data_IF_019777601225
#
_entry.id   IF_019777601225
#
_cell.length_a   1.000
_cell.length_b   1.000
_cell.length_c   1.000
_cell.angle_alpha   90.00
_cell.angle_beta   90.00
_cell.angle_gamma   90.00
#
_symmetry.space_group_name_H-M   'P 1'
#
loop_
_entity.id
_entity.type
_entity.pdbx_description
1 polymer ?
#
# COMPACT_ATOMS: atom_id res chain seq x y z
N UNK A 1 -16.74 14.42 73.59
CA UNK A 1 -17.01 13.84 72.07
C UNK A 1 -15.88 14.68 71.76
N UNK A 2 -14.86 13.84 70.67
CA UNK A 2 -13.76 13.87 69.92
C UNK A 2 -14.22 14.80 68.76
N UNK A 3 -13.50 15.73 68.39
CA UNK A 3 -13.74 15.92 66.63
C UNK A 3 -12.10 16.11 66.02
N UNK A 4 -11.45 15.55 65.76
CA UNK A 4 -10.12 15.33 64.90
C UNK A 4 -10.14 16.31 63.56
N UNK A 5 -9.67 17.54 63.31
CA UNK A 5 -9.47 17.51 62.27
C UNK A 5 -8.41 17.64 61.38
N UNK A 6 -8.21 16.51 60.53
CA UNK A 6 -7.69 16.38 59.62
C UNK A 6 -7.21 17.13 58.98
N UNK A 7 -6.13 18.06 58.99
CA UNK A 7 -4.95 18.97 57.83
C UNK A 7 -4.74 18.02 56.82
N UNK A 8 -5.23 18.10 55.48
CA UNK A 8 -4.90 17.59 54.49
C UNK A 8 -3.31 18.72 54.15
N UNK A 9 -2.26 18.47 54.37
CA UNK A 9 -0.83 19.44 53.40
C UNK A 9 -0.78 18.97 52.46
N UNK A 10 -0.96 19.29 51.39
CA UNK A 10 -0.47 19.70 50.15
C UNK A 10 0.50 19.74 49.81
N UNK A 11 1.21 18.29 49.26
CA UNK A 11 2.70 18.34 49.17
C UNK A 11 3.12 18.89 47.70
N UNK A 12 3.93 20.12 47.21
CA UNK A 12 3.74 20.66 46.28
C UNK A 12 4.96 19.86 45.05
N UNK A 13 5.40 19.00 45.66
CA UNK A 13 6.27 17.92 45.29
C UNK A 13 5.47 16.86 43.98
N UNK A 14 4.41 16.03 44.63
CA UNK A 14 3.35 15.69 44.02
C UNK A 14 3.01 16.27 42.96
N UNK A 15 2.59 18.02 42.95
CA UNK A 15 2.41 18.19 41.35
C UNK A 15 3.00 18.38 40.58
N UNK A 16 4.72 18.73 41.08
CA UNK A 16 6.02 18.63 39.70
C UNK A 16 5.87 17.54 39.09
N UNK A 17 5.98 16.10 39.69
CA UNK A 17 5.63 14.68 39.66
C UNK A 17 4.88 14.58 38.14
N UNK A 18 3.31 15.09 38.77
CA UNK A 18 2.49 14.82 37.95
C UNK A 18 2.49 15.85 36.07
N UNK A 19 3.04 16.89 36.29
CA UNK A 19 3.54 17.50 35.24
C UNK A 19 4.61 17.17 34.43
N UNK A 20 5.65 16.38 34.97
CA UNK A 20 6.53 15.68 34.00
C UNK A 20 5.87 14.05 33.66
N UNK A 21 5.10 13.81 34.38
CA UNK A 21 4.68 12.02 33.85
C UNK A 21 3.86 12.60 32.44
N UNK A 22 2.36 13.80 32.92
CA UNK A 22 1.65 13.83 31.39
C UNK A 22 2.26 14.80 30.18
N UNK A 23 3.40 15.25 30.16
CA UNK A 23 4.38 15.35 29.17
C UNK A 23 4.62 14.52 28.58
N UNK A 24 5.19 13.15 29.04
CA UNK A 24 5.30 11.92 28.52
C UNK A 24 4.49 11.59 27.53
N UNK A 25 3.40 11.90 28.29
CA UNK A 25 2.34 10.62 27.67
C UNK A 25 1.36 11.69 26.28
N UNK A 26 1.58 12.67 26.31
CA UNK A 26 1.06 13.67 25.13
C UNK A 26 2.77 13.20 24.07
N UNK A 27 3.60 12.96 24.85
CA UNK A 27 4.55 13.41 23.12
C UNK A 27 4.67 11.79 22.80
N UNK A 28 4.42 10.62 23.25
CA UNK A 28 4.04 9.44 23.15
C UNK A 28 3.05 9.36 21.45
N UNK A 29 1.85 9.60 22.11
CA UNK A 29 0.77 9.59 21.40
C UNK A 29 1.32 10.47 20.12
N UNK A 30 1.72 11.92 20.10
CA UNK A 30 1.77 12.31 18.67
C UNK A 30 3.06 11.31 18.38
N UNK A 31 3.92 11.25 18.63
CA UNK A 31 5.10 10.45 17.95
C UNK A 31 4.15 8.78 17.58
N UNK A 32 3.66 8.51 17.98
CA UNK A 32 2.55 7.30 17.21
C UNK A 32 1.68 7.85 15.66
N UNK A 33 0.95 9.42 16.45
CA UNK A 33 0.26 9.59 15.45
C UNK A 33 1.22 10.04 14.11
N UNK A 34 2.11 10.46 14.13
CA UNK A 34 2.99 11.07 12.95
C UNK A 34 3.96 9.99 12.43
N UNK A 35 4.00 9.03 13.09
CA UNK A 35 4.58 7.22 12.30
C UNK A 35 3.53 6.68 11.64
N UNK A 36 2.13 6.75 12.08
CA UNK A 36 1.00 6.32 11.57
C UNK A 36 0.88 6.81 9.92
N UNK A 37 0.81 8.26 10.12
CA UNK A 37 0.57 8.75 8.96
C UNK A 37 1.64 9.05 7.72
N UNK A 38 3.04 8.78 8.29
CA UNK A 38 4.31 8.58 7.55
C UNK A 38 4.23 6.64 6.58
N UNK A 39 3.44 6.14 7.50
CA UNK A 39 3.12 4.92 7.52
C UNK A 39 2.18 4.98 5.77
N UNK A 40 1.30 5.38 6.39
CA UNK A 40 -0.06 5.38 5.40
C UNK A 40 0.21 6.15 3.63
N UNK A 41 1.09 7.97 4.15
CA UNK A 41 1.34 7.77 3.01
C UNK A 41 2.06 7.30 2.07
N UNK A 42 3.03 6.34 2.98
CA UNK A 42 4.26 4.97 2.52
C UNK A 42 3.35 4.61 1.59
N UNK A 43 1.94 3.78 2.17
CA UNK A 43 1.54 2.84 1.23
C UNK A 43 0.96 3.46 0.05
N UNK A 44 0.41 4.84 0.68
CA UNK A 44 -0.41 5.31 -0.83
C UNK A 44 0.29 5.30 -2.31
N UNK A 45 1.55 5.49 -2.02
CA UNK A 45 2.83 5.98 -2.96
C UNK A 45 2.86 4.29 -3.35
N UNK A 46 3.49 3.82 -2.50
CA UNK A 46 3.43 2.24 -3.21
C UNK A 46 2.31 1.56 -4.13
N UNK A 47 0.91 1.71 -3.12
CA UNK A 47 0.20 1.30 -4.16
C UNK A 47 -0.17 2.16 -5.41
N UNK A 48 0.25 3.42 -5.38
CA UNK A 48 0.36 4.15 -6.71
C UNK A 48 1.56 3.97 -7.82
N UNK A 49 2.49 3.02 -7.26
CA UNK A 49 3.58 3.15 -8.32
C UNK A 49 3.12 1.53 -8.47
N UNK A 50 2.64 0.53 -7.87
CA UNK A 50 2.02 -0.47 -8.45
C UNK A 50 1.00 -0.59 -9.51
N UNK A 51 -0.12 -0.02 -9.28
CA UNK A 51 -0.91 0.52 -10.07
C UNK A 51 -0.76 0.70 -11.72
N UNK A 52 0.74 1.46 -11.76
CA UNK A 52 1.17 2.04 -13.13
C UNK A 52 1.69 0.78 -13.80
N UNK A 53 2.28 0.09 -12.98
CA UNK A 53 3.23 -1.01 -13.69
C UNK A 53 1.90 -2.02 -13.68
N UNK A 54 1.18 -2.18 -12.92
CA UNK A 54 0.12 -3.60 -13.66
C UNK A 54 -0.90 -2.76 -14.42
N UNK A 55 -0.99 -1.47 -14.63
CA UNK A 55 -1.64 -0.87 -16.04
C UNK A 55 -0.64 -0.78 -17.40
N UNK A 56 0.86 -1.22 -16.96
CA UNK A 56 1.25 -1.38 -18.10
C UNK A 56 1.50 -2.87 -18.78
N UNK A 57 1.44 -3.75 -17.56
CA UNK A 57 1.46 -5.39 -17.98
C UNK A 57 0.02 -5.36 -18.71
N UNK A 58 -1.02 -4.90 -18.00
CA UNK A 58 -2.22 -4.78 -18.74
C UNK A 58 -2.05 -4.36 -20.18
N UNK A 59 -2.27 -3.06 -20.59
CA UNK A 59 -2.14 -2.71 -22.07
C UNK A 59 -0.81 -3.78 -23.04
N UNK A 60 0.26 -4.12 -22.36
CA UNK A 60 0.83 -5.33 -22.97
C UNK A 60 -0.32 -6.78 -23.51
N UNK A 61 -0.73 -7.34 -22.21
CA UNK A 61 -1.91 -7.84 -22.35
C UNK A 61 -2.53 -7.86 -23.36
N UNK A 62 -3.25 -6.62 -23.57
CA UNK A 62 -4.44 -6.15 -24.80
C UNK A 62 -3.97 -6.23 -26.14
N UNK A 63 -2.52 -6.29 -26.07
CA UNK A 63 -1.96 -6.36 -27.56
C UNK A 63 -1.30 -7.95 -27.54
N UNK A 64 -1.05 -8.54 -26.78
CA UNK A 64 -0.57 -10.37 -26.98
C UNK A 64 -1.77 -11.24 -26.67
N UNK A 65 -2.99 -10.79 -26.01
CA UNK A 65 -3.60 -11.86 -26.01
C UNK A 65 -5.50 -11.11 -25.79
N UNK A 66 -5.61 -10.12 -26.72
CA UNK A 66 -7.06 -9.77 -27.43
C UNK A 66 -8.33 -10.48 -26.61
N UNK A 67 -8.02 -11.58 -27.83
CA UNK A 67 -9.32 -12.53 -27.54
C UNK A 67 -9.75 -13.17 -26.15
N UNK A 68 -8.20 -13.09 -25.33
CA UNK A 68 -8.70 -13.83 -23.69
C UNK A 68 -8.65 -12.68 -22.96
N UNK A 69 -8.28 -11.42 -23.34
CA UNK A 69 -8.96 -10.78 -22.15
C UNK A 69 -10.17 -10.35 -22.74
N UNK A 70 -10.76 -10.21 -23.82
CA UNK A 70 -12.16 -10.03 -24.07
C UNK A 70 -13.20 -10.82 -22.85
N UNK A 71 -12.57 -12.12 -23.30
CA UNK A 71 -13.17 -13.13 -22.41
C UNK A 71 -13.57 -12.78 -20.98
N UNK A 72 -12.16 -12.14 -20.42
CA UNK A 72 -11.72 -12.02 -19.10
C UNK A 72 -13.21 -10.90 -18.40
N UNK A 73 -13.41 -10.19 -19.83
CA UNK A 73 -14.24 -9.30 -19.32
C UNK A 73 -15.42 -9.67 -19.53
N UNK A 74 -15.75 -10.78 -20.30
CA UNK A 74 -17.21 -10.68 -20.60
C UNK A 74 -17.69 -12.16 -19.28
N UNK A 75 -16.84 -12.43 -18.84
CA UNK A 75 -17.34 -13.16 -17.76
C UNK A 75 -17.64 -12.40 -16.33
N UNK A 76 -17.12 -11.13 -16.50
CA UNK A 76 -17.84 -10.43 -15.65
C UNK A 76 -19.61 -10.00 -15.28
N UNK A 77 -20.21 -9.51 -16.56
CA UNK A 77 -21.21 -9.50 -17.36
C UNK A 77 -21.90 -10.68 -17.37
N UNK A 78 -21.74 -11.78 -17.58
CA UNK A 78 -22.54 -12.91 -18.03
C UNK A 78 -23.30 -13.60 -16.66
N UNK A 79 -25.19 -13.15 -16.86
CA UNK A 79 -26.16 -14.05 -15.70
C UNK A 79 -26.25 -14.84 -16.18
N UNK A 80 -27.08 -15.79 -15.20
CA UNK A 80 -26.91 -17.31 -15.36
C UNK A 80 -28.02 -17.91 -16.34
N UNK A 81 -28.37 -16.89 -17.48
CA UNK A 81 -29.11 -17.25 -18.21
C UNK A 81 -28.49 -18.23 -19.83
N UNK A 82 -27.17 -18.12 -20.17
CA UNK A 82 -26.48 -18.25 -21.53
C UNK A 82 -25.57 -19.25 -21.68
N UNK A 83 -26.16 -20.65 -20.19
CA UNK A 83 -25.35 -21.32 -19.73
C UNK A 83 -24.86 -22.42 -21.15
N UNK A 84 -25.06 -22.46 -22.11
CA UNK A 84 -25.74 -23.47 -23.02
C UNK A 84 -24.71 -23.00 -24.14
N UNK A 85 -24.63 -21.53 -24.33
CA UNK A 85 -23.41 -20.90 -25.44
C UNK A 85 -21.87 -21.06 -24.38
N UNK A 86 -21.54 -21.35 -22.92
CA UNK A 86 -20.98 -21.02 -22.20
C UNK A 86 -19.44 -21.93 -22.88
N UNK A 87 -19.52 -22.94 -23.09
CA UNK A 87 -18.55 -23.91 -22.65
C UNK A 87 -17.30 -23.46 -24.38
N UNK A 88 -17.85 -23.05 -25.29
CA UNK A 88 -17.21 -22.76 -26.10
C UNK A 88 -16.60 -20.95 -26.36
N UNK A 89 -17.08 -20.73 -25.36
CA UNK A 89 -16.47 -19.30 -25.29
C UNK A 89 -16.21 -19.23 -23.43
N UNK A 90 -15.47 -20.18 -23.12
CA UNK A 90 -15.16 -19.80 -21.54
C UNK A 90 -13.90 -19.93 -21.42
N UNK A 91 -13.14 -18.54 -20.38
CA UNK A 91 -12.20 -18.13 -20.78
C UNK A 91 -11.16 -19.48 -20.16
N UNK A 92 -10.44 -20.14 -21.17
CA UNK A 92 -9.32 -20.77 -20.49
C UNK A 92 -8.20 -19.97 -19.50
N UNK A 93 -8.41 -20.19 -18.48
CA UNK A 93 -7.20 -19.36 -16.83
C UNK A 93 -5.55 -20.11 -16.87
N UNK A 94 -5.48 -21.38 -18.04
CA UNK A 94 -4.20 -21.75 -17.77
C UNK A 94 -3.24 -20.95 -19.20
N UNK A 95 -4.15 -20.83 -20.38
CA UNK A 95 -4.46 -19.56 -21.06
C UNK A 95 -3.63 -18.08 -20.64
N UNK A 96 -5.04 -17.92 -20.25
CA UNK A 96 -4.32 -16.33 -19.44
C UNK A 96 -3.12 -16.15 -18.87
N UNK A 97 -3.07 -16.89 -17.92
CA UNK A 97 -2.05 -17.07 -16.92
C UNK A 97 -0.60 -16.86 -17.68
N UNK A 98 -0.57 -18.24 -18.88
CA UNK A 98 0.74 -17.70 -19.81
C UNK A 98 0.90 -16.82 -20.25
N UNK A 99 -0.91 -16.27 -20.54
CA UNK A 99 -0.67 -14.77 -21.26
C UNK A 99 0.23 -13.65 -20.56
N UNK A 100 -0.46 -13.69 -19.41
CA UNK A 100 0.28 -12.44 -18.37
C UNK A 100 1.68 -12.49 -17.83
N UNK A 101 2.21 -14.00 -18.50
CA UNK A 101 3.58 -14.25 -17.82
C UNK A 101 4.39 -13.58 -18.92
N UNK A 102 3.94 -14.01 -20.02
CA UNK A 102 5.05 -13.22 -21.37
C UNK A 102 4.98 -12.01 -21.34
N UNK A 103 3.46 -11.57 -21.12
CA UNK A 103 3.68 -9.57 -20.84
C UNK A 103 5.06 -9.33 -19.98
N UNK A 104 4.83 -9.83 -19.09
CA UNK A 104 5.72 -9.81 -17.75
C UNK A 104 7.18 -9.57 -18.46
N UNK A 105 7.39 -10.85 -19.27
CA UNK A 105 8.77 -11.10 -20.02
C UNK A 105 8.99 -10.08 -20.77
N UNK A 106 7.89 -9.77 -21.85
CA UNK A 106 8.51 -8.84 -23.03
C UNK A 106 8.66 -7.51 -22.89
N UNK A 107 7.87 -7.11 -21.36
CA UNK A 107 8.08 -5.85 -20.74
C UNK A 107 9.18 -5.72 -20.01
N UNK A 108 9.62 -6.84 -19.19
CA UNK A 108 11.48 -6.83 -18.77
C UNK A 108 12.15 -6.77 -19.64
N UNK A 109 12.22 -6.99 -21.27
CA UNK A 109 12.76 -7.49 -22.01
C UNK A 109 12.99 -6.45 -22.96
N UNK A 110 12.54 -5.55 -23.13
CA UNK A 110 12.08 -4.29 -23.60
C UNK A 110 11.98 -2.97 -23.02
N UNK A 111 11.54 -2.99 -22.22
CA UNK A 111 11.55 -1.36 -21.37
C UNK A 111 12.35 -1.24 -20.39
N UNK A 112 13.44 0.07 -20.44
CA UNK A 112 14.73 0.21 -19.70
C UNK A 112 13.73 0.40 -18.44
N UNK A 113 14.50 -0.14 -17.40
CA UNK A 113 14.63 0.20 -15.87
C UNK A 113 14.76 1.81 -15.73
N UNK A 114 13.55 1.96 -15.41
CA UNK A 114 13.71 3.62 -14.85
C UNK A 114 13.83 4.01 -13.67
N UNK A 115 13.87 2.95 -12.58
CA UNK A 115 14.01 2.98 -11.03
C UNK A 115 13.72 1.47 -9.74
N UNK A 116 14.56 1.31 -9.32
CA UNK A 116 14.41 0.59 -8.29
C UNK A 116 14.67 0.31 -7.16
N UNK A 117 13.23 0.33 -6.34
CA UNK A 117 13.14 0.57 -5.21
C UNK A 117 14.01 -0.16 -4.32
N UNK A 118 14.02 0.57 -2.74
CA UNK A 118 14.67 -0.56 -1.68
C UNK A 118 14.36 -1.86 -1.41
N UNK A 119 13.58 -2.65 -2.41
CA UNK A 119 13.04 -3.82 -1.85
C UNK A 119 13.68 -4.78 -3.22
N UNK A 120 14.26 -3.71 -4.28
CA UNK A 120 14.74 -4.55 -5.47
C UNK A 120 13.97 -4.71 -6.38
N UNK A 121 12.69 -4.11 -6.09
CA UNK A 121 11.46 -4.29 -7.44
C UNK A 121 12.31 -3.08 -8.35
N UNK A 122 12.05 -3.35 -9.67
CA UNK A 122 12.26 -2.48 -10.87
C UNK A 122 11.36 -1.86 -10.95
N UNK A 123 10.98 -0.38 -11.57
CA UNK A 123 9.66 0.28 -11.95
C UNK A 123 9.78 0.44 -13.67
N UNK A 124 8.92 0.37 -14.73
CA UNK A 124 9.27 0.57 -15.71
C UNK A 124 8.39 1.53 -16.49
N UNK A 125 7.92 2.19 -15.81
CA UNK A 125 7.06 3.29 -15.68
C UNK A 125 7.43 4.71 -14.99
N UNK A 126 7.24 6.03 -16.10
CA UNK A 126 7.84 7.19 -15.17
C UNK A 126 7.19 7.30 -14.07
N UNK A 127 5.68 7.55 -14.05
CA UNK A 127 4.93 7.49 -13.02
C UNK A 127 4.72 6.80 -11.78
N UNK A 128 5.11 5.39 -11.87
CA UNK A 128 5.10 4.51 -11.17
C UNK A 128 6.90 4.44 -10.14
N UNK A 129 8.04 4.56 -11.22
CA UNK A 129 9.03 5.08 -10.42
C UNK A 129 9.30 6.17 -9.98
N UNK A 130 8.41 7.17 -9.67
CA UNK A 130 8.13 8.42 -9.12
C UNK A 130 7.54 8.49 -7.90
N UNK A 131 6.92 7.44 -7.93
CA UNK A 131 5.69 6.94 -6.76
C UNK A 131 6.65 5.99 -6.02
N UNK A 132 7.49 5.38 -6.79
CA UNK A 132 8.21 4.59 -5.96
C UNK A 132 9.43 5.30 -4.93
N UNK A 133 10.02 6.16 -5.62
CA UNK A 133 10.77 6.69 -4.90
C UNK A 133 9.87 7.92 -3.79
N UNK A 134 9.06 8.57 -3.89
CA UNK A 134 8.41 8.68 -2.52
C UNK A 134 8.14 8.06 -1.88
N UNK A 135 7.67 7.13 -2.48
CA UNK A 135 7.22 5.82 -1.20
C UNK A 135 8.58 5.36 -0.49
N UNK A 136 9.79 5.21 -0.99
CA UNK A 136 10.74 4.71 -0.39
C UNK A 136 11.66 5.95 0.46
N UNK A 137 11.52 7.60 0.31
CA UNK A 137 11.66 8.22 0.84
C UNK A 137 10.98 8.40 2.22
N UNK A 138 9.51 8.33 2.31
CA UNK A 138 8.47 7.91 2.88
C UNK A 138 8.54 6.81 4.38
N UNK A 139 9.62 5.85 3.76
CA UNK A 139 9.65 4.52 4.32
C UNK A 139 11.20 5.03 4.87
N UNK A 140 11.82 5.94 4.49
CA UNK A 140 13.19 6.05 5.74
C UNK A 140 12.69 7.39 7.18
N UNK A 141 11.78 7.67 6.50
CA UNK A 141 10.94 9.26 6.90
C UNK A 141 10.64 8.42 8.54
N UNK A 142 10.02 7.49 8.10
CA UNK A 142 9.01 6.64 9.03
C UNK A 142 9.95 6.22 9.78
N UNK A 143 11.18 5.20 9.43
CA UNK A 143 12.48 4.52 10.21
C UNK A 143 12.94 5.09 11.37
N UNK A 144 12.48 6.66 11.05
CA UNK A 144 13.44 7.74 11.89
C UNK A 144 12.34 8.09 13.17
N UNK A 145 10.85 8.09 12.58
CA UNK A 145 9.86 9.05 13.48
C UNK A 145 9.00 7.69 14.25
N UNK A 146 9.31 6.26 13.80
CA UNK A 146 8.73 5.24 14.67
C UNK A 146 9.09 4.82 15.63
N UNK A 147 8.96 4.99 16.65
CA UNK A 147 10.01 3.75 17.75
C UNK A 147 9.75 2.48 17.93
#
# INVERSE_FOLDING_TARGET
MSVRSVTTRSNPWLLLLTWLLGAQAIAATKASDHCLRLQEQRDHRARQAWREEVKLVHQRRLQLCPQLESLAYQGTETTAKDQSQSELNRLDYGAYARCRRQAEVDLKASKPVLYINNQNVPFFTVSGAEAARKADALRKAAQNACP
#
